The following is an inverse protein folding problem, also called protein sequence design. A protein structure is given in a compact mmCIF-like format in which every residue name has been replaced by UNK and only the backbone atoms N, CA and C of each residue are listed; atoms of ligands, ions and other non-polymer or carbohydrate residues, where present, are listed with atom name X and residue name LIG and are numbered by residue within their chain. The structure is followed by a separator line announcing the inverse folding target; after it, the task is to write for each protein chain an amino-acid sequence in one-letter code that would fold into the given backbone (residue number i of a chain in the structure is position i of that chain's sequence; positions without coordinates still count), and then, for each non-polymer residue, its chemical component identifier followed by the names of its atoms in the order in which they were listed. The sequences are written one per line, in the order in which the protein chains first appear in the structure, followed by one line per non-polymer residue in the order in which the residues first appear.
data_IF_383472457093
#
_entry.id   IF_383472457093
#
_cell.length_a   1.000
_cell.length_b   1.000
_cell.length_c   1.000
_cell.angle_alpha   90.00
_cell.angle_beta   90.00
_cell.angle_gamma   90.00
#
_symmetry.space_group_name_H-M   'P 1'
#
loop_
_entity.id
_entity.type
_entity.pdbx_description
1 polymer ?
#
# COMPACT_ATOMS: atom_id res chain seq x y z
N UNK A 1 -24.43 -42.05 -42.17
CA UNK A 1 -23.29 -41.42 -41.96
C UNK A 1 -22.81 -40.13 -42.26
N UNK A 2 -23.50 -39.14 -43.19
CA UNK A 2 -23.95 -37.97 -43.39
C UNK A 2 -23.87 -36.69 -42.95
N UNK A 3 -25.60 -37.59 -42.23
CA UNK A 3 -25.93 -36.98 -41.01
C UNK A 3 -25.09 -36.62 -39.73
N UNK A 4 -24.74 -37.22 -39.17
CA UNK A 4 -23.61 -36.91 -37.99
C UNK A 4 -21.92 -36.07 -38.65
N UNK A 5 -22.00 -35.95 -40.09
CA UNK A 5 -20.96 -34.86 -40.54
C UNK A 5 -21.35 -33.22 -40.87
N UNK A 6 -22.68 -33.29 -41.08
CA UNK A 6 -23.22 -32.53 -41.23
C UNK A 6 -23.40 -31.38 -40.01
N UNK A 7 -24.10 -32.28 -39.10
CA UNK A 7 -24.61 -32.41 -37.84
C UNK A 7 -23.29 -31.55 -36.43
N UNK A 8 -22.25 -32.24 -37.20
CA UNK A 8 -20.40 -31.48 -36.45
C UNK A 8 -20.16 -30.77 -37.23
N UNK A 9 -20.38 -30.11 -38.31
CA UNK A 9 -19.72 -29.17 -39.05
C UNK A 9 -20.80 -27.83 -38.70
N UNK A 10 -22.30 -27.78 -38.21
CA UNK A 10 -22.95 -27.47 -37.41
C UNK A 10 -22.76 -26.66 -36.48
N UNK A 11 -22.12 -27.01 -35.62
CA UNK A 11 -22.28 -27.53 -33.93
C UNK A 11 -20.93 -26.43 -34.21
N UNK A 12 -19.82 -26.66 -34.91
CA UNK A 12 -18.41 -26.18 -35.36
C UNK A 12 -18.37 -24.98 -35.37
N UNK A 13 -19.40 -24.32 -36.45
CA UNK A 13 -19.76 -23.26 -36.56
C UNK A 13 -20.63 -22.72 -35.91
N UNK A 14 -21.52 -22.95 -34.92
CA UNK A 14 -21.89 -22.33 -33.91
C UNK A 14 -20.88 -22.07 -32.60
N UNK A 15 -19.55 -22.49 -32.25
CA UNK A 15 -19.37 -22.30 -31.56
C UNK A 15 -18.18 -21.67 -31.85
N UNK A 16 -17.55 -21.44 -33.38
CA UNK A 16 -16.69 -20.11 -33.51
C UNK A 16 -17.33 -19.03 -33.20
N UNK A 17 -18.61 -19.02 -34.01
CA UNK A 17 -19.57 -17.66 -34.09
C UNK A 17 -19.94 -17.24 -32.72
N UNK A 18 -19.87 -18.03 -31.76
CA UNK A 18 -20.07 -17.80 -30.23
C UNK A 18 -18.82 -17.12 -29.29
N UNK A 19 -17.71 -17.80 -29.88
CA UNK A 19 -16.51 -17.23 -29.29
C UNK A 19 -16.15 -16.03 -30.08
N UNK A 20 -16.78 -15.75 -31.16
CA UNK A 20 -16.41 -14.23 -31.67
C UNK A 20 -17.21 -13.10 -31.48
N UNK A 21 -18.24 -13.57 -30.63
CA UNK A 21 -19.27 -12.70 -30.67
C UNK A 21 -18.91 -12.56 -28.91
N UNK A 22 -18.39 -13.05 -27.96
CA UNK A 22 -17.94 -12.92 -26.66
C UNK A 22 -16.62 -12.62 -26.58
N UNK A 23 -15.88 -12.59 -27.70
CA UNK A 23 -14.30 -11.31 -27.82
C UNK A 23 -14.98 -9.75 -28.05
N UNK A 24 -16.39 -9.88 -29.07
CA UNK A 24 -16.55 -9.03 -29.39
C UNK A 24 -16.90 -8.12 -28.54
N UNK A 25 -17.79 -8.73 -27.79
CA UNK A 25 -18.59 -7.99 -26.68
C UNK A 25 -17.76 -7.44 -25.57
N UNK A 26 -16.55 -8.59 -25.00
CA UNK A 26 -15.58 -8.06 -23.96
C UNK A 26 -14.44 -6.85 -24.21
N UNK A 27 -14.30 -6.56 -26.19
CA UNK A 27 -13.64 -5.75 -26.34
C UNK A 27 -14.05 -4.25 -26.72
N UNK A 28 -15.66 -4.03 -26.74
CA UNK A 28 -16.60 -3.08 -26.48
C UNK A 28 -16.44 -2.74 -25.23
N UNK A 29 -16.77 -3.55 -24.10
CA UNK A 29 -17.25 -2.79 -23.09
C UNK A 29 -15.37 -2.73 -22.11
N UNK A 30 -14.94 -2.99 -22.71
CA UNK A 30 -12.86 -2.12 -22.23
C UNK A 30 -13.34 -1.24 -22.44
N UNK A 31 -13.33 -0.87 -23.83
CA UNK A 31 -13.50 0.79 -24.56
C UNK A 31 -14.41 1.65 -23.70
N UNK A 32 -15.79 1.05 -23.65
CA UNK A 32 -16.41 1.61 -22.59
C UNK A 32 -15.54 2.16 -21.35
N UNK A 33 -15.13 1.46 -20.87
CA UNK A 33 -14.69 1.67 -18.91
C UNK A 33 -13.34 2.69 -19.21
N UNK A 34 -12.80 2.26 -20.53
CA UNK A 34 -11.76 3.84 -21.06
C UNK A 34 -11.99 5.08 -21.37
N UNK A 35 -12.90 5.12 -22.09
CA UNK A 35 -13.69 6.35 -22.50
C UNK A 35 -14.28 6.56 -20.65
N UNK A 36 -14.52 6.19 -19.69
CA UNK A 36 -15.25 6.82 -18.62
C UNK A 36 -14.10 7.61 -18.06
N UNK A 37 -13.05 6.57 -17.86
CA UNK A 37 -11.83 7.00 -16.93
C UNK A 37 -11.31 8.22 -17.90
N UNK A 38 -10.68 8.66 -19.41
CA UNK A 38 -10.61 9.34 -19.56
C UNK A 38 -12.06 10.42 -19.44
N UNK A 39 -13.08 10.25 -19.27
CA UNK A 39 -14.08 11.72 -19.25
C UNK A 39 -13.76 12.09 -17.92
N UNK A 40 -13.81 10.95 -16.89
CA UNK A 40 -13.68 11.36 -15.30
C UNK A 40 -12.31 11.71 -15.39
N UNK A 41 -11.26 11.64 -15.92
CA UNK A 41 -10.24 12.98 -15.08
C UNK A 41 -10.09 13.97 -16.32
N UNK A 42 -10.39 14.37 -17.96
CA UNK A 42 -10.41 15.11 -18.26
C UNK A 42 -11.29 16.50 -17.54
N UNK A 43 -12.76 15.96 -17.04
CA UNK A 43 -13.86 17.10 -16.25
C UNK A 43 -12.97 17.00 -14.56
N UNK A 44 -12.38 16.40 -14.12
CA UNK A 44 -12.00 16.31 -12.83
C UNK A 44 -10.10 17.27 -13.01
N UNK A 45 -9.63 17.79 -14.26
CA UNK A 45 -8.88 18.10 -14.19
C UNK A 45 -8.82 19.18 -15.36
N UNK A 46 -9.13 20.53 -15.45
CA UNK A 46 -9.54 21.45 -16.48
C UNK A 46 -8.55 21.54 -17.63
N UNK A 47 -8.59 21.54 -18.63
CA UNK A 47 -7.54 21.64 -19.54
C UNK A 47 -6.63 20.76 -20.50
N UNK A 48 -6.49 19.59 -19.18
CA UNK A 48 -5.98 18.23 -19.40
C UNK A 48 -6.47 17.44 -20.14
N UNK A 49 -4.88 16.62 -21.15
CA UNK A 49 -5.37 15.77 -21.95
C UNK A 49 -5.14 14.73 -21.33
N UNK A 50 -5.82 13.51 -21.75
CA UNK A 50 -5.66 11.98 -21.08
C UNK A 50 -5.14 11.02 -22.12
N UNK A 51 -3.89 10.91 -21.81
CA UNK A 51 -3.75 9.51 -22.66
C UNK A 51 -3.65 8.31 -21.57
N UNK A 52 -3.97 7.16 -22.35
CA UNK A 52 -4.01 5.68 -21.37
C UNK A 52 -2.79 4.93 -21.92
N UNK A 53 -1.95 4.66 -21.32
CA UNK A 53 -0.15 4.28 -21.55
C UNK A 53 -0.72 2.39 -21.60
N UNK A 54 -1.15 2.15 -20.48
CA UNK A 54 -1.28 0.78 -20.25
C UNK A 54 -2.84 0.78 -19.90
N UNK A 55 -3.44 -1.02 -20.29
CA UNK A 55 -4.61 -1.25 -19.54
C UNK A 55 -4.41 -2.73 -19.18
N UNK A 56 -4.70 -3.36 -18.28
CA UNK A 56 -4.11 -4.66 -17.75
C UNK A 56 -5.55 -5.15 -17.01
N UNK A 57 -5.40 -6.54 -17.26
CA UNK A 57 -6.66 -7.18 -15.68
C UNK A 57 -5.77 -7.80 -15.12
N UNK A 58 -6.11 -7.07 -13.58
CA UNK A 58 -5.30 -7.75 -12.68
C UNK A 58 -6.44 -8.09 -11.57
N UNK A 59 -6.33 -9.04 -10.80
CA UNK A 59 -7.08 -9.73 -9.86
C UNK A 59 -8.70 -8.70 -9.49
N UNK A 60 -9.59 -9.03 -10.80
CA UNK A 60 -10.48 -8.81 -11.59
C UNK A 60 -10.69 -7.23 -11.16
N UNK A 61 -10.07 -6.79 -10.99
CA UNK A 61 -9.69 -5.00 -11.73
C UNK A 61 -9.22 -4.84 -12.97
N UNK A 62 -9.39 -3.70 -13.65
CA UNK A 62 -8.51 -2.98 -14.89
C UNK A 62 -7.53 -1.87 -14.29
N UNK A 63 -6.24 -2.82 -14.12
CA UNK A 63 -5.06 -1.66 -13.74
C UNK A 63 -5.32 -0.69 -15.10
N UNK A 64 -4.58 0.55 -14.87
CA UNK A 64 -4.74 1.60 -15.74
C UNK A 64 -3.47 2.17 -15.57
N UNK A 65 -2.48 2.77 -16.51
CA UNK A 65 -1.75 3.90 -16.42
C UNK A 65 -2.19 4.57 -17.32
N UNK A 66 -2.35 5.88 -16.52
CA UNK A 66 -2.63 6.78 -17.38
C UNK A 66 -1.64 8.36 -17.24
N UNK A 67 -1.23 8.93 -18.31
CA UNK A 67 -0.52 10.16 -18.52
C UNK A 67 -1.52 11.20 -18.89
N UNK A 68 -1.88 12.39 -17.79
CA UNK A 68 -2.29 13.83 -17.75
C UNK A 68 -1.32 14.74 -18.67
N UNK A 69 -1.55 15.19 -19.43
CA UNK A 69 -1.12 16.65 -19.76
C UNK A 69 -1.58 17.92 -19.66
N UNK A 70 -1.05 18.52 -18.84
CA UNK A 70 -1.67 19.67 -17.92
C UNK A 70 -0.75 20.72 -18.27
N UNK A 71 -1.56 22.05 -18.30
CA UNK A 71 -0.53 23.35 -18.77
C UNK A 71 0.38 23.31 -17.64
N UNK A 72 0.72 22.83 -16.65
CA UNK A 72 1.20 23.04 -15.57
C UNK A 72 2.31 21.93 -15.54
N UNK A 73 2.49 20.86 -16.72
CA UNK A 73 3.74 19.63 -16.66
C UNK A 73 2.41 18.76 -16.67
N UNK A 74 3.56 17.22 -16.80
CA UNK A 74 2.84 15.86 -17.23
C UNK A 74 2.62 15.72 -15.82
N UNK A 75 1.48 14.61 -15.58
CA UNK A 75 1.36 13.69 -14.25
C UNK A 75 1.10 12.35 -15.18
N UNK A 76 1.74 11.10 -13.94
CA UNK A 76 1.83 9.81 -14.66
C UNK A 76 0.76 9.44 -13.03
N UNK A 77 -0.29 8.60 -13.17
CA UNK A 77 -1.32 8.07 -12.62
C UNK A 77 -1.59 6.51 -12.55
N UNK A 78 -1.35 5.74 -11.57
CA UNK A 78 -1.83 4.62 -11.88
C UNK A 78 -3.28 4.35 -11.20
N UNK A 79 -4.50 3.70 -12.19
CA UNK A 79 -5.87 3.80 -10.98
C UNK A 79 -6.35 2.20 -11.59
N UNK A 80 -7.14 1.62 -10.56
CA UNK A 80 -8.07 0.55 -10.37
C UNK A 80 -9.13 0.42 -10.39
N UNK A 81 -9.77 -0.10 -11.34
CA UNK A 81 -11.19 0.59 -11.78
C UNK A 81 -11.62 -0.89 -11.73
N UNK A 82 -13.25 -1.36 -11.18
CA UNK A 82 -14.09 -2.61 -11.30
C UNK A 82 -14.21 -2.69 -12.69
N UNK A 83 -14.22 -4.47 -13.01
CA UNK A 83 -14.82 -4.53 -14.58
C UNK A 83 -16.32 -3.52 -14.92
N UNK A 84 -16.82 -3.75 -14.26
CA UNK A 84 -18.09 -2.58 -14.43
C UNK A 84 -17.98 -0.75 -14.93
N UNK A 85 -17.13 -0.54 -14.20
CA UNK A 85 -16.41 0.57 -14.84
C UNK A 85 -17.24 1.79 -13.17
N UNK A 86 -17.70 1.65 -12.17
CA UNK A 86 -18.40 1.95 -11.45
C UNK A 86 -17.49 2.83 -10.49
N UNK A 87 -16.47 1.90 -10.04
CA UNK A 87 -15.58 1.89 -8.94
C UNK A 87 -14.13 2.75 -9.25
N UNK A 88 -13.40 3.19 -9.18
CA UNK A 88 -11.94 3.53 -9.39
C UNK A 88 -11.74 3.92 -7.71
N UNK A 89 -10.17 3.55 -7.86
CA UNK A 89 -9.27 3.61 -6.53
C UNK A 89 -7.48 3.70 -7.37
N UNK A 90 -6.97 4.57 -6.89
CA UNK A 90 -5.64 5.12 -6.78
C UNK A 90 -4.36 4.37 -5.85
N UNK A 91 -5.27 3.79 -5.19
CA UNK A 91 -4.03 2.60 -4.36
C UNK A 91 -4.56 1.40 -4.29
N UNK A 92 -4.19 0.62 -4.70
CA UNK A 92 -4.65 -1.04 -3.93
C UNK A 92 -3.35 -1.35 -3.14
N UNK A 93 -4.16 -1.66 -2.33
CA UNK A 93 -3.34 -2.43 -1.11
C UNK A 93 -3.65 -3.90 -1.66
N UNK A 94 -1.99 -4.42 -1.43
CA UNK A 94 -1.97 -5.87 -1.49
C UNK A 94 -1.82 -5.88 -0.09
N UNK A 95 -2.87 -7.02 0.00
CA UNK A 95 -3.42 -7.41 1.68
C UNK A 95 -2.42 -9.05 2.18
N UNK A 96 -1.35 -9.20 1.08
CA UNK A 96 -0.91 -10.29 1.32
C UNK A 96 0.43 -9.94 2.25
N UNK A 97 0.92 -8.72 0.91
CA UNK A 97 2.29 -7.76 1.43
C UNK A 97 2.11 -7.54 2.59
N UNK A 98 0.99 -6.77 2.87
CA UNK A 98 0.66 -5.84 3.90
C UNK A 98 0.60 -6.54 5.11
N UNK A 99 0.04 -7.60 5.51
CA UNK A 99 -0.32 -8.70 6.40
C UNK A 99 1.56 -8.56 6.64
N UNK A 100 2.56 -9.71 5.69
CA UNK A 100 3.70 -9.86 6.01
C UNK A 100 4.65 -8.37 6.43
N UNK A 101 4.33 -7.57 5.81
CA UNK A 101 5.25 -6.54 6.07
C UNK A 101 4.89 -5.80 8.00
N UNK A 102 3.16 -6.05 7.97
CA UNK A 102 2.53 -5.92 9.75
C UNK A 102 3.17 -6.78 10.33
N UNK A 103 3.40 -7.99 10.13
CA UNK A 103 3.85 -9.31 10.77
C UNK A 103 5.33 -8.72 10.77
N UNK A 104 6.30 -8.86 10.18
CA UNK A 104 7.44 -8.65 10.38
C UNK A 104 7.68 -7.23 10.83
N UNK A 105 7.08 -6.21 11.44
CA UNK A 105 7.33 -5.28 12.13
C UNK A 105 6.55 -5.77 13.70
N UNK A 106 5.48 -6.62 13.82
CA UNK A 106 5.00 -6.74 14.93
C UNK A 106 6.29 -7.48 15.62
N UNK A 107 6.65 -8.57 14.90
CA UNK A 107 8.16 -9.13 15.62
C UNK A 107 9.24 -8.49 16.04
N UNK A 108 9.67 -7.61 14.68
CA UNK A 108 10.71 -6.83 15.47
C UNK A 108 10.76 -5.87 16.72
N UNK A 109 9.42 -5.39 16.77
CA UNK A 109 9.06 -4.93 17.84
C UNK A 109 8.97 -5.42 19.02
N UNK A 110 8.28 -7.14 19.06
CA UNK A 110 8.30 -7.85 20.34
C UNK A 110 10.00 -8.19 20.64
N UNK A 111 10.78 -8.44 19.56
CA UNK A 111 12.14 -8.83 19.90
C UNK A 111 12.67 -7.79 20.80
N UNK A 112 12.54 -6.11 20.53
CA UNK A 112 13.09 -5.33 21.12
C UNK A 112 12.46 -5.26 22.63
N UNK A 113 10.95 -5.41 22.52
CA UNK A 113 10.43 -5.18 23.72
C UNK A 113 10.88 -6.74 24.94
N UNK A 114 11.42 -7.73 24.33
CA UNK A 114 11.00 -8.75 25.12
C UNK A 114 13.22 -8.68 25.32
N UNK A 115 13.82 -8.08 24.81
CA UNK A 115 15.05 -8.26 25.12
C UNK A 115 15.49 -6.38 25.99
N UNK A 116 14.69 -6.40 26.24
CA UNK A 116 14.41 -5.20 27.50
C UNK A 116 14.54 -3.76 26.94
N UNK A 117 14.62 -3.09 25.45
CA UNK A 117 14.61 -2.32 25.63
C UNK A 117 12.88 -1.20 25.57
N UNK A 118 13.79 -0.07 26.15
CA UNK A 118 12.50 0.93 25.97
C UNK A 118 13.00 2.03 25.78
N UNK A 119 11.64 3.02 25.03
CA UNK A 119 11.79 4.46 24.48
C UNK A 119 11.07 5.32 25.82
N UNK A 120 12.15 5.94 26.43
CA UNK A 120 11.27 7.43 27.02
C UNK A 120 11.06 8.69 26.45
N UNK A 121 9.73 8.80 26.71
CA UNK A 121 9.20 9.54 24.98
C UNK A 121 7.85 10.51 26.32
N UNK A 122 7.22 11.48 25.73
CA UNK A 122 6.11 12.64 25.65
C UNK A 122 6.08 12.18 24.63
N UNK A 123 4.08 12.25 24.88
CA UNK A 123 3.30 12.40 24.10
C UNK A 123 2.63 13.09 23.07
N UNK A 124 3.09 14.62 23.69
CA UNK A 124 3.09 15.93 22.91
C UNK A 124 4.36 16.11 22.24
N UNK A 125 5.69 15.51 22.29
CA UNK A 125 6.77 15.48 21.52
C UNK A 125 7.21 15.51 20.44
N UNK A 126 7.51 16.31 19.51
CA UNK A 126 7.76 16.07 17.92
C UNK A 126 8.43 14.81 17.66
N UNK A 127 9.60 14.97 18.17
CA UNK A 127 10.62 13.83 17.93
C UNK A 127 10.19 12.05 18.28
N UNK A 128 9.53 11.94 19.45
CA UNK A 128 8.69 10.87 20.47
C UNK A 128 8.02 10.41 19.17
N UNK A 129 6.88 11.50 18.57
CA UNK A 129 6.00 11.04 17.69
C UNK A 129 6.80 10.61 16.54
N UNK A 130 7.98 11.40 15.71
CA UNK A 130 8.95 11.01 15.26
C UNK A 130 9.12 9.32 15.05
N UNK A 131 9.51 8.97 16.47
CA UNK A 131 10.25 7.56 16.96
C UNK A 131 9.36 6.46 16.60
N UNK A 132 8.41 7.07 17.61
CA UNK A 132 7.09 6.07 17.31
C UNK A 132 6.22 5.88 16.24
N UNK A 133 6.38 6.75 15.12
CA UNK A 133 6.03 6.44 13.49
C UNK A 133 7.22 5.58 12.51
N UNK A 134 8.43 5.54 13.37
CA UNK A 134 9.26 5.13 12.73
C UNK A 134 9.38 3.41 12.78
N UNK A 135 8.97 3.03 13.89
CA UNK A 135 8.48 2.06 14.82
C UNK A 135 7.16 1.42 14.37
N UNK A 136 6.51 2.34 13.71
CA UNK A 136 4.96 2.08 13.36
C UNK A 136 4.21 1.49 14.43
N UNK A 137 2.86 1.57 13.92
CA UNK A 137 1.40 0.73 15.33
C UNK A 137 2.00 -0.06 16.38
N UNK A 138 3.27 -0.78 16.34
CA UNK A 138 3.23 -1.79 17.85
C UNK A 138 4.66 -1.22 17.83
N UNK A 139 5.17 0.25 17.48
CA UNK A 139 6.08 0.70 18.67
C UNK A 139 5.80 0.97 20.05
N UNK A 140 4.26 1.49 20.03
CA UNK A 140 4.01 2.35 21.05
C UNK A 140 4.38 1.76 22.67
N UNK A 141 4.45 -0.22 22.33
CA UNK A 141 4.89 -0.75 23.86
C UNK A 141 6.07 -0.69 23.87
N UNK A 142 7.09 -0.18 23.24
CA UNK A 142 8.12 0.06 23.86
C UNK A 142 8.33 1.25 24.26
N UNK A 143 7.38 2.04 24.58
CA UNK A 143 7.04 3.63 25.06
C UNK A 143 6.68 3.65 26.39
N UNK A 144 7.78 4.28 27.26
CA UNK A 144 7.33 4.69 28.51
C UNK A 144 7.23 6.38 28.57
N UNK A 145 5.80 6.58 29.01
CA UNK A 145 5.54 7.93 29.13
C UNK A 145 6.01 9.12 29.55
N UNK A 146 6.92 9.97 29.79
CA UNK A 146 7.60 10.52 30.69
C UNK A 146 6.73 12.07 31.21
N UNK A 147 5.34 12.02 30.40
CA UNK A 147 4.07 12.69 30.79
C UNK A 147 3.23 12.71 31.88
N UNK A 148 3.72 11.11 32.22
CA UNK A 148 2.77 10.21 32.87
C UNK A 148 3.21 10.31 34.56
N UNK A 149 4.45 10.22 34.50
CA UNK A 149 5.32 9.84 35.28
C UNK A 149 7.25 10.53 35.15
N UNK A 150 6.82 11.61 35.22
CA UNK A 150 7.87 12.36 35.17
C UNK A 150 9.44 12.37 36.04
N UNK A 151 8.95 11.86 37.66
CA UNK A 151 10.08 11.89 38.18
C UNK A 151 10.54 10.47 38.23
N UNK A 152 9.99 9.36 37.71
CA UNK A 152 10.05 7.89 37.28
C UNK A 152 11.09 8.03 36.14
N UNK A 153 11.42 9.04 35.48
CA UNK A 153 12.25 9.36 33.77
C UNK A 153 13.61 9.87 34.46
N UNK A 154 12.89 10.65 35.36
CA UNK A 154 14.06 11.33 35.67
C UNK A 154 15.12 11.13 36.77
N UNK A 155 14.65 9.82 37.70
CA UNK A 155 15.04 9.13 38.67
C UNK A 155 16.33 8.28 37.43
N UNK A 156 16.03 7.77 36.54
CA UNK A 156 16.60 7.17 35.43
C UNK A 156 17.49 7.94 34.58
N UNK A 157 18.02 9.35 35.29
CA UNK A 157 18.99 10.12 34.32
C UNK A 157 18.39 10.19 32.68
N UNK A 158 17.33 10.12 32.85
CA UNK A 158 16.57 10.68 31.34
C UNK A 158 16.59 12.06 31.01
N UNK A 159 17.99 12.63 30.44
CA UNK A 159 17.56 14.24 30.61
C UNK A 159 17.32 14.72 29.13
N UNK A 160 17.11 13.89 28.08
CA UNK A 160 15.97 14.08 26.66
C UNK A 160 15.14 13.55 26.16
N UNK A 161 14.39 13.54 25.49
CA UNK A 161 13.36 12.67 25.07
C UNK A 161 13.30 13.25 23.65
N UNK A 162 13.08 11.99 22.28
CA UNK A 162 13.15 10.47 23.44
C UNK A 162 14.24 10.08 23.67
N UNK A 163 14.72 9.20 24.59
CA UNK A 163 15.39 8.55 25.03
C UNK A 163 15.48 6.88 25.04
N UNK A 164 16.30 6.31 24.15
CA UNK A 164 16.45 4.46 24.19
C UNK A 164 17.35 4.10 25.52
N UNK A 165 16.70 2.96 25.48
CA UNK A 165 17.03 2.46 27.34
C UNK A 165 17.59 1.39 26.83
N UNK A 166 18.61 0.46 26.86
CA UNK A 166 19.00 -0.81 26.30
C UNK A 166 19.96 -1.11 26.91
N UNK A 167 20.26 -2.31 28.51
CA UNK A 167 21.35 -2.71 28.47
C UNK A 167 22.07 -2.04 30.03
N UNK A 168 21.16 -0.98 30.38
CA UNK A 168 21.49 0.28 31.14
C UNK A 168 22.49 1.10 30.79
N UNK A 169 22.18 1.54 29.06
CA UNK A 169 22.90 2.33 28.82
C UNK A 169 21.67 3.36 28.10
N UNK A 170 21.66 4.56 28.35
CA UNK A 170 20.67 5.58 27.55
C UNK A 170 21.47 6.33 26.23
N UNK A 171 20.76 6.10 25.16
CA UNK A 171 20.51 6.64 23.65
C UNK A 171 19.72 7.84 23.37
N UNK A 172 20.23 9.17 23.48
CA UNK A 172 19.20 9.76 23.51
C UNK A 172 19.39 10.52 21.83
N UNK A 173 18.03 10.70 21.78
CA UNK A 173 17.86 11.18 20.29
C UNK A 173 16.75 9.81 19.46
N UNK A 174 16.35 10.10 17.94
CA UNK A 174 15.90 9.35 17.44
C UNK A 174 16.58 8.31 16.26
N UNK A 175 16.49 7.77 16.08
CA UNK A 175 16.86 6.14 15.55
C UNK A 175 15.86 5.12 14.60
N UNK A 176 16.80 4.86 13.62
CA UNK A 176 16.39 4.10 12.70
C UNK A 176 16.20 2.41 13.10
N UNK A 177 15.33 2.04 11.87
CA UNK A 177 14.97 0.39 12.63
C UNK A 177 16.25 -0.35 12.36
N UNK A 178 17.18 0.02 11.57
CA UNK A 178 19.24 -0.69 11.52
C UNK A 178 19.39 -0.09 12.21
N UNK A 179 19.26 0.69 13.29
CA UNK A 179 20.29 0.94 14.27
C UNK A 179 19.98 -0.27 15.45
N UNK A 180 18.50 0.17 15.69
CA UNK A 180 17.58 -0.78 16.81
C UNK A 180 18.12 -2.39 16.69
N UNK A 181 18.62 -3.24 15.06
CA UNK A 181 18.40 -4.03 14.72
C UNK A 181 20.09 -4.67 15.07
N UNK A 182 21.00 -3.42 14.55
CA UNK A 182 22.26 -3.62 15.14
C UNK A 182 22.69 -3.14 16.54
N UNK A 183 21.79 -2.79 17.06
CA UNK A 183 22.06 -2.50 18.80
C UNK A 183 21.47 -3.79 19.32
N UNK A 184 20.47 -4.11 18.65
CA UNK A 184 20.15 -5.55 19.85
C UNK A 184 19.94 -6.79 19.27
N UNK A 185 20.15 -7.26 17.94
CA UNK A 185 20.42 -8.05 17.06
C UNK A 185 19.10 -8.72 16.78
N UNK A 186 17.40 -7.54 16.50
CA UNK A 186 16.71 -8.28 16.36
C UNK A 186 16.29 -7.69 14.92
N UNK A 187 15.78 -8.72 13.93
CA UNK A 187 15.96 -8.53 12.35
C UNK A 187 14.51 -8.10 12.15
N UNK A 188 14.67 -7.15 11.39
CA UNK A 188 13.05 -6.46 10.45
C UNK A 188 12.88 -7.22 9.30
#
# INVERSE_FOLDING_TARGET
MHFKKIFSLLVLVLTIFSIGIFFYLQQTFQQKVLERIKEFYEITNPDAKVEIISFNQESGLYHVFLKLILPTGIIYREVFVTQDGKYMNEVLINVEKSIEQIQRLKNFNDCLYEKGLRIFGMSNHTASLFQLNILGIYGSKLFIWCDVDLQYCLNLDITQIPSVVYQDRVYPGVYSLQWFSSLTGCEI
#
